data_IF_692040847508
#
_entry.id   IF_692040847508
#
_cell.length_a   1.000
_cell.length_b   1.000
_cell.length_c   1.000
_cell.angle_alpha   90.00
_cell.angle_beta   90.00
_cell.angle_gamma   90.00
#
_symmetry.space_group_name_H-M   'P 1'
#
loop_
_entity.id
_entity.type
_entity.pdbx_description
1 polymer ?
#
# COMPACT_ATOMS: atom_id res chain seq x y z
N UNK A 1 6.36 1.20 -13.54
CA UNK A 1 5.01 1.76 -13.32
C UNK A 1 5.15 3.18 -12.47
N UNK A 2 4.77 4.10 -12.66
CA UNK A 2 4.97 5.59 -12.38
C UNK A 2 3.62 5.40 -10.69
N UNK A 3 4.27 5.16 -9.23
CA UNK A 3 3.50 5.35 -8.15
C UNK A 3 3.70 6.73 -7.88
N UNK A 4 2.64 7.62 -7.45
CA UNK A 4 1.86 8.42 -6.85
C UNK A 4 1.69 8.24 -5.56
N UNK A 5 2.28 8.44 -4.45
CA UNK A 5 1.72 8.74 -3.16
C UNK A 5 1.09 10.28 -2.81
N UNK A 6 -0.41 9.49 -2.88
CA UNK A 6 -1.25 10.78 -2.13
C UNK A 6 -1.46 11.09 -0.50
N UNK A 7 -1.24 9.75 0.14
CA UNK A 7 -1.26 9.78 2.02
C UNK A 7 -0.16 9.31 2.39
N UNK A 8 0.54 9.41 3.16
CA UNK A 8 1.18 8.12 4.06
C UNK A 8 1.26 8.51 5.45
N UNK A 9 0.73 7.83 6.28
CA UNK A 9 0.76 8.23 7.72
C UNK A 9 0.39 6.27 8.53
N UNK A 10 2.14 6.43 8.81
CA UNK A 10 2.43 5.05 9.04
C UNK A 10 1.82 4.33 10.29
N UNK A 11 1.83 3.26 10.71
CA UNK A 11 1.13 2.53 11.50
C UNK A 11 0.97 3.13 12.79
N UNK A 12 2.17 3.85 13.64
CA UNK A 12 1.98 4.34 14.45
C UNK A 12 1.36 5.96 14.80
N UNK A 13 0.69 6.09 13.64
CA UNK A 13 -0.65 7.24 13.94
C UNK A 13 -2.16 6.42 13.96
N UNK A 14 -2.95 7.62 14.94
CA UNK A 14 -4.57 7.59 15.36
C UNK A 14 -5.06 7.01 14.28
N UNK A 15 -5.21 7.12 12.73
CA UNK A 15 -5.42 6.46 11.15
C UNK A 15 -4.60 6.47 10.43
N UNK A 16 -3.91 5.21 10.58
CA UNK A 16 -2.45 4.56 9.48
C UNK A 16 -3.17 4.42 8.56
N UNK A 17 -2.92 4.55 7.35
CA UNK A 17 -3.33 5.04 5.75
C UNK A 17 -2.07 4.97 4.60
N UNK A 18 -1.73 4.20 4.15
CA UNK A 18 -1.36 4.79 2.92
C UNK A 18 -1.98 4.98 1.69
N UNK A 19 -2.26 5.88 0.95
CA UNK A 19 -2.82 5.99 -0.29
C UNK A 19 -2.49 6.18 -1.72
N UNK A 20 -2.08 5.21 -2.31
CA UNK A 20 -1.29 5.52 -3.69
C UNK A 20 -2.47 5.36 -4.77
N UNK A 21 -1.58 6.03 -5.75
CA UNK A 21 -2.08 5.59 -7.32
C UNK A 21 -1.21 4.72 -7.94
N UNK A 22 -1.40 4.19 -9.05
CA UNK A 22 -0.55 3.60 -10.17
C UNK A 22 -1.70 3.51 -11.34
N UNK A 23 -1.16 4.75 -12.13
CA UNK A 23 -2.04 5.05 -13.55
C UNK A 23 -3.28 5.65 -12.91
N UNK A 24 -4.45 4.91 -13.24
CA UNK A 24 -6.01 4.90 -12.43
C UNK A 24 -6.62 4.43 -11.74
N UNK A 25 -5.51 3.00 -10.99
CA UNK A 25 -5.41 2.38 -10.25
C UNK A 25 -5.06 2.93 -8.66
N UNK A 26 -6.39 2.64 -7.91
CA UNK A 26 -5.63 3.15 -6.33
C UNK A 26 -5.50 1.99 -5.49
N UNK A 27 -4.21 2.29 -5.04
CA UNK A 27 -3.65 1.08 -3.83
C UNK A 27 -4.01 1.93 -2.84
N UNK A 28 -4.34 1.13 -1.17
CA UNK A 28 -4.53 1.69 -0.41
C UNK A 28 -4.11 0.36 0.90
N UNK A 29 -3.59 0.91 1.83
CA UNK A 29 -3.06 0.06 3.14
C UNK A 29 -3.43 0.51 4.10
N UNK A 30 -3.97 -0.15 5.14
CA UNK A 30 -4.14 0.10 6.15
C UNK A 30 -4.12 -0.82 7.60
N UNK A 31 -4.87 -1.12 8.58
CA UNK A 31 -5.06 -1.94 9.79
C UNK A 31 -5.21 -3.33 9.26
N UNK A 32 -6.42 -3.41 8.51
CA UNK A 32 -6.72 -4.27 7.80
C UNK A 32 -5.77 -4.99 6.62
N UNK A 33 -4.97 -4.53 6.21
CA UNK A 33 -3.94 -4.88 5.01
C UNK A 33 -4.29 -3.96 3.84
N UNK A 34 -3.59 -4.61 2.96
CA UNK A 34 -3.35 -4.33 1.56
C UNK A 34 -4.46 -4.13 0.97
N UNK A 35 -4.95 -3.27 0.03
CA UNK A 35 -6.12 -3.23 -1.18
C UNK A 35 -5.93 -2.35 -2.33
N UNK A 36 -6.24 -3.34 -3.55
CA UNK A 36 -6.08 -2.33 -4.84
C UNK A 36 -7.36 -2.71 -5.91
N UNK A 37 -7.87 -1.75 -6.39
CA UNK A 37 -8.76 -1.42 -7.45
C UNK A 37 -8.62 -2.26 -8.55
N UNK A 38 -7.49 -3.33 -8.90
CA UNK A 38 -7.32 -3.99 -9.89
C UNK A 38 -7.82 -5.29 -9.87
N UNK A 39 -8.34 -6.00 -11.37
CA UNK A 39 -9.04 -6.73 -11.54
C UNK A 39 -8.36 -8.00 -11.06
N UNK A 40 -6.76 -7.78 -10.83
CA UNK A 40 -6.07 -9.43 -10.66
C UNK A 40 -5.86 -9.13 -9.42
N UNK A 41 -6.42 -8.40 -8.43
CA UNK A 41 -6.25 -8.36 -6.92
C UNK A 41 -6.95 -9.88 -5.83
N UNK A 42 -7.37 -10.63 -6.83
CA UNK A 42 -7.94 -11.77 -6.03
C UNK A 42 -7.06 -12.73 -6.40
N UNK A 43 -5.95 -12.94 -6.83
CA UNK A 43 -4.29 -13.74 -7.38
C UNK A 43 -3.44 -13.48 -6.13
N UNK A 44 -3.50 -13.46 -4.95
CA UNK A 44 -2.69 -13.54 -3.59
C UNK A 44 -1.46 -12.50 -3.53
N UNK A 45 -1.30 -11.95 -5.14
CA UNK A 45 -0.06 -11.10 -5.07
C UNK A 45 -0.22 -9.93 -6.20
N UNK A 46 -0.62 -8.74 -6.15
CA UNK A 46 -0.92 -7.88 -6.70
C UNK A 46 0.45 -7.10 -6.80
N UNK A 47 1.25 -7.25 -8.04
CA UNK A 47 2.17 -6.22 -8.69
C UNK A 47 1.87 -4.62 -8.53
N UNK A 48 0.77 -3.93 -8.51
CA UNK A 48 0.99 -2.66 -7.24
C UNK A 48 0.62 -2.37 -6.31
N UNK A 49 0.46 -3.64 -5.87
CA UNK A 49 0.71 -3.76 -3.80
C UNK A 49 2.04 -3.63 -3.81
N UNK A 50 2.68 -4.57 -4.65
CA UNK A 50 4.67 -5.02 -3.87
C UNK A 50 4.78 -3.45 -4.79
N UNK A 51 4.77 -3.11 -6.11
CA UNK A 51 5.30 -1.67 -6.01
C UNK A 51 5.05 -0.72 -5.02
N UNK A 52 4.14 -0.79 -4.54
CA UNK A 52 4.14 0.49 -3.47
C UNK A 52 4.66 0.37 -2.18
N UNK A 53 4.68 -1.11 -2.04
CA UNK A 53 4.99 -2.05 -0.48
C UNK A 53 6.90 -1.38 -0.58
N UNK A 54 7.65 -1.62 -1.95
CA UNK A 54 8.96 -1.50 -1.81
C UNK A 54 9.67 0.14 -2.22
N UNK A 55 8.38 0.83 -2.11
CA UNK A 55 8.96 2.16 -2.27
C UNK A 55 8.67 2.59 -0.16
N UNK A 56 8.15 2.07 0.16
CA UNK A 56 7.55 2.39 1.78
C UNK A 56 9.14 1.32 2.69
N UNK A 57 9.36 2.13 3.55
CA UNK A 57 9.92 1.89 4.63
C UNK A 57 9.06 0.82 5.79
N UNK A 58 9.57 -0.59 5.53
CA UNK A 58 8.95 -1.34 6.60
C UNK A 58 7.76 -0.84 7.85
N UNK A 59 8.75 0.27 8.45
CA UNK A 59 8.03 0.42 9.66
C UNK A 59 6.98 1.54 9.04
N UNK A 60 6.47 1.73 8.14
CA UNK A 60 5.21 2.25 7.76
C UNK A 60 4.16 1.31 7.78
N UNK A 61 4.33 0.50 7.54
CA UNK A 61 3.15 -0.72 7.31
C UNK A 61 2.98 -1.32 9.11
N UNK A 62 4.41 -1.80 9.75
CA UNK A 62 4.45 -2.16 10.89
C UNK A 62 5.07 -4.10 10.45
N UNK A 63 5.75 -3.82 8.93
CA UNK A 63 5.93 -4.98 8.44
C UNK A 63 7.15 -5.26 9.16
N UNK A 64 7.90 -4.75 10.08
CA UNK A 64 9.24 -5.23 10.46
C UNK A 64 9.36 -6.33 10.87
N UNK A 65 9.78 -7.45 10.35
CA UNK A 65 9.99 -8.44 11.25
C UNK A 65 10.03 -8.92 12.09
N UNK A 66 9.63 -9.82 13.06
CA UNK A 66 9.99 -10.16 14.24
C UNK A 66 11.27 -11.34 14.23
#
# INVERSE_FOLDING_TARGET
MKVKFLRVMGIRSDRPVVLAFIGDLRVRWDRRGWTCDCDDFDREICAHVDAVAELLDPRVTGEEAC
#
